data_IF_060072455621
#
_entry.id   IF_060072455621
#
_cell.length_a   1.000
_cell.length_b   1.000
_cell.length_c   1.000
_cell.angle_alpha   90.00
_cell.angle_beta   90.00
_cell.angle_gamma   90.00
#
_symmetry.space_group_name_H-M   'P 1'
#
loop_
_entity.id
_entity.type
_entity.pdbx_description
1 polymer ?
#
# COMPACT_ATOMS: atom_id res chain seq x y z
N UNK A 1 -6.27 39.98 6.63
CA UNK A 1 -6.35 39.26 5.05
C UNK A 1 -4.72 38.62 5.15
N UNK A 2 -4.45 37.34 6.12
CA UNK A 2 -2.79 36.89 5.60
C UNK A 2 -3.56 35.37 5.88
N UNK A 3 -3.77 34.85 4.27
CA UNK A 3 -3.76 33.08 4.34
C UNK A 3 -2.38 33.14 4.40
N UNK A 4 -1.94 32.33 5.28
CA UNK A 4 -0.87 31.83 5.24
C UNK A 4 -0.94 30.17 5.21
N UNK A 5 -0.85 29.69 3.69
CA UNK A 5 -1.11 27.91 3.50
C UNK A 5 0.33 27.66 3.79
N UNK A 6 0.81 27.07 5.15
CA UNK A 6 1.21 25.98 6.02
C UNK A 6 0.91 24.60 5.36
N UNK A 7 1.29 24.32 4.35
CA UNK A 7 1.18 22.68 4.02
C UNK A 7 1.08 22.19 5.00
N UNK A 8 -0.38 21.30 5.17
CA UNK A 8 -0.53 19.68 5.76
C UNK A 8 0.22 18.71 5.15
N UNK A 9 1.35 19.26 4.71
CA UNK A 9 1.93 18.14 3.61
C UNK A 9 1.65 16.82 4.91
N UNK A 10 2.08 16.61 6.20
CA UNK A 10 2.72 16.34 6.86
C UNK A 10 1.89 15.36 7.60
N UNK A 11 0.81 15.03 7.31
CA UNK A 11 -0.25 13.99 7.92
C UNK A 11 -0.58 13.08 6.74
N UNK A 12 -0.40 12.98 5.36
CA UNK A 12 -0.56 11.88 4.72
C UNK A 12 0.49 10.92 4.92
N UNK A 13 -0.70 9.94 5.06
CA UNK A 13 0.04 8.47 5.00
C UNK A 13 1.33 7.72 3.69
N UNK A 14 1.06 8.53 2.81
CA UNK A 14 1.85 8.30 1.48
C UNK A 14 2.96 8.45 1.36
N UNK A 15 3.19 10.10 2.13
CA UNK A 15 4.58 11.17 2.24
C UNK A 15 5.32 10.26 3.34
N UNK A 16 4.75 9.38 4.67
CA UNK A 16 5.63 9.19 5.44
C UNK A 16 5.76 7.74 5.40
N UNK A 17 4.65 6.74 4.28
CA UNK A 17 5.19 5.83 3.92
C UNK A 17 6.56 5.60 2.99
N UNK A 18 6.77 7.09 2.17
CA UNK A 18 7.69 7.08 1.15
C UNK A 18 8.98 6.96 1.90
N UNK A 19 9.73 7.25 2.89
CA UNK A 19 10.48 7.46 4.02
C UNK A 19 10.96 5.55 4.57
N UNK A 20 9.81 5.09 4.47
CA UNK A 20 10.32 3.44 4.79
C UNK A 20 11.01 3.30 4.58
N UNK A 21 11.96 2.51 4.97
CA UNK A 21 13.31 1.42 4.01
C UNK A 21 13.00 -0.08 4.39
N UNK A 22 11.68 -0.70 5.18
CA UNK A 22 11.69 -1.67 5.30
C UNK A 22 9.97 -1.81 5.27
N UNK A 23 9.57 -2.96 4.79
CA UNK A 23 8.49 -3.30 5.15
C UNK A 23 7.49 -2.99 6.54
N UNK A 24 8.30 -3.34 7.11
CA UNK A 24 7.82 -3.21 8.50
C UNK A 24 7.88 -2.28 9.25
N UNK A 25 8.74 -0.74 8.51
CA UNK A 25 8.54 0.40 8.95
C UNK A 25 7.23 0.88 8.34
N UNK A 26 6.92 0.48 7.02
CA UNK A 26 5.99 1.04 6.04
C UNK A 26 4.54 0.64 6.83
N UNK A 27 4.17 -0.48 6.81
CA UNK A 27 2.81 -1.36 8.21
C UNK A 27 3.19 -0.74 9.30
N UNK A 28 3.67 -0.16 9.77
CA UNK A 28 4.16 0.48 11.14
C UNK A 28 3.18 1.89 11.08
N UNK A 29 3.86 2.68 10.27
CA UNK A 29 3.56 4.03 9.97
C UNK A 29 1.88 3.87 8.89
N UNK A 30 1.42 2.88 8.55
CA UNK A 30 0.08 2.69 7.79
C UNK A 30 -0.80 2.61 8.96
N UNK A 31 -0.37 1.23 10.28
CA UNK A 31 -1.21 1.30 11.43
C UNK A 31 -1.70 2.47 12.14
N UNK A 32 -0.15 3.16 12.08
CA UNK A 32 -0.24 4.55 12.90
C UNK A 32 -1.43 5.29 12.67
N UNK A 33 -2.03 5.72 11.05
CA UNK A 33 -2.81 6.08 10.01
C UNK A 33 -4.40 5.41 10.04
N UNK A 34 -4.73 4.52 10.91
CA UNK A 34 -5.19 3.51 10.70
C UNK A 34 -5.87 2.31 9.97
N UNK A 35 -4.82 2.33 9.19
CA UNK A 35 -4.39 1.09 7.99
C UNK A 35 -3.77 -0.13 8.46
N UNK A 36 -4.52 -1.13 9.66
CA UNK A 36 -4.02 -2.03 10.37
C UNK A 36 -4.50 -3.17 9.62
N UNK A 37 -5.84 -3.52 9.06
CA UNK A 37 -6.12 -4.35 8.83
C UNK A 37 -5.74 -5.28 7.84
N UNK A 38 -5.29 -6.54 7.77
CA UNK A 38 -4.91 -7.32 6.92
C UNK A 38 -5.72 -7.82 5.55
N UNK A 39 -5.25 -7.30 4.32
CA UNK A 39 -6.12 -7.80 3.14
C UNK A 39 -5.24 -8.72 2.32
N UNK A 40 -5.67 -10.57 2.59
CA UNK A 40 -5.01 -11.40 2.12
C UNK A 40 -5.50 -12.07 0.65
N UNK A 41 -4.01 -11.35 -0.11
CA UNK A 41 -4.53 -11.88 -1.70
C UNK A 41 -5.07 -13.37 -1.28
N UNK A 42 -5.45 -13.65 -2.66
CA UNK A 42 -6.09 -14.87 -3.06
C UNK A 42 -5.52 -15.64 -4.63
N UNK A 43 -6.10 -16.35 -5.07
CA UNK A 43 -5.85 -16.89 -6.00
C UNK A 43 -6.73 -17.11 -7.28
N UNK A 44 -7.96 -16.31 -6.70
CA UNK A 44 -9.03 -15.81 -7.54
C UNK A 44 -8.75 -14.55 -8.12
N UNK A 45 -8.34 -13.73 -7.28
CA UNK A 45 -7.37 -12.21 -7.79
C UNK A 45 -8.37 -11.10 -6.52
N UNK A 46 -9.06 -11.75 -5.65
CA UNK A 46 -9.65 -11.22 -4.46
C UNK A 46 -9.18 -10.91 -2.85
N UNK A 47 -8.96 -9.60 -2.81
CA UNK A 47 -8.30 -9.43 -1.10
C UNK A 47 -9.18 -10.22 -0.25
N UNK A 48 -8.92 -11.10 0.82
CA UNK A 48 -9.91 -11.76 1.67
C UNK A 48 -9.57 -10.51 2.97
N UNK A 49 -10.13 -9.57 3.96
CA UNK A 49 -10.24 -9.02 4.68
C UNK A 49 -10.18 -9.65 6.09
N UNK A 50 -9.40 -9.55 6.97
CA UNK A 50 -9.10 -10.22 8.10
C UNK A 50 -9.90 -10.12 9.11
N UNK A 51 -10.46 -8.73 9.35
CA UNK A 51 -11.12 -8.18 9.99
C UNK A 51 -12.24 -8.81 10.19
N UNK A 52 -12.72 -8.78 8.83
CA UNK A 52 -14.57 -9.27 8.93
C UNK A 52 -14.49 -10.80 7.78
N UNK A 53 -13.26 -11.37 7.08
CA UNK A 53 -13.59 -12.68 6.52
C UNK A 53 -14.05 -12.37 4.74
N UNK A 54 -14.40 -11.07 4.97
CA UNK A 54 -15.23 -11.01 3.87
C UNK A 54 -14.14 -10.88 2.40
N UNK A 55 -14.72 -11.59 1.07
CA UNK A 55 -13.80 -11.48 -0.10
C UNK A 55 -14.47 -9.99 -0.80
N UNK A 56 -13.48 -9.12 -1.39
CA UNK A 56 -13.57 -8.36 -2.33
C UNK A 56 -12.87 -8.57 -3.56
N UNK A 57 -13.05 -8.74 -4.80
CA UNK A 57 -12.60 -8.66 -6.20
C UNK A 57 -11.88 -7.47 -6.05
N UNK A 58 -9.84 -7.38 -6.24
CA UNK A 58 -9.33 -6.85 -6.40
C UNK A 58 -9.22 -4.91 -6.87
N UNK A 59 -10.23 -5.05 -8.56
CA UNK A 59 -10.84 -4.06 -8.87
C UNK A 59 -12.14 -3.31 -7.85
N UNK A 60 -12.53 -4.11 -7.15
CA UNK A 60 -13.94 -3.11 -6.16
C UNK A 60 -13.18 -2.69 -5.14
N UNK A 61 -11.72 -2.85 -4.92
CA UNK A 61 -10.85 -2.89 -3.56
C UNK A 61 -10.64 -1.34 -3.78
N UNK A 62 -11.32 -0.30 -2.88
CA UNK A 62 -10.65 1.37 -2.78
C UNK A 62 -9.48 1.86 -2.74
N UNK A 63 -8.69 1.38 -3.57
CA UNK A 63 -6.88 2.30 -2.84
C UNK A 63 -6.68 3.56 -2.55
N UNK A 64 -6.86 3.83 -1.50
CA UNK A 64 -6.64 5.16 -1.19
C UNK A 64 -4.83 5.52 -1.49
N UNK A 65 -3.81 4.63 -1.54
CA UNK A 65 -2.68 5.00 -1.91
C UNK A 65 -1.62 3.66 -2.23
N UNK A 66 -0.58 3.71 -2.22
CA UNK A 66 0.44 2.77 -2.37
C UNK A 66 1.50 3.05 -2.48
N UNK A 67 2.55 2.44 -2.36
CA UNK A 67 4.28 2.49 -2.16
C UNK A 67 4.97 1.04 -2.36
N UNK A 68 5.89 1.66 -3.68
CA UNK A 68 6.77 -0.06 -4.14
C UNK A 68 8.05 -0.04 -3.22
N UNK A 69 8.50 -1.03 -2.46
CA UNK A 69 9.47 -1.37 -1.46
C UNK A 69 10.58 -2.81 -1.98
N UNK A 70 11.54 -2.53 -2.68
CA UNK A 70 12.62 -3.64 -3.03
C UNK A 70 13.04 -4.11 -1.48
N UNK A 71 13.21 -5.44 -1.68
CA UNK A 71 13.99 -6.11 0.01
C UNK A 71 14.88 -5.51 0.48
N UNK A 72 15.20 -5.24 1.32
CA UNK A 72 16.31 -4.90 2.02
C UNK A 72 17.69 -5.70 1.50
N UNK A 73 17.41 -7.43 1.20
CA UNK A 73 18.48 -8.38 1.24
C UNK A 73 18.72 -8.80 -0.36
N UNK A 74 17.47 -8.60 -0.98
CA UNK A 74 17.54 -9.00 -2.38
C UNK A 74 16.67 -7.90 -3.21
N UNK A 75 17.06 -6.93 -4.11
CA UNK A 75 16.43 -6.17 -4.74
C UNK A 75 15.12 -6.61 -6.05
N UNK A 76 15.82 -8.11 -5.93
CA UNK A 76 14.21 -9.01 -6.64
C UNK A 76 13.36 -9.33 -6.09
N UNK A 77 13.27 -9.04 -4.78
CA UNK A 77 12.61 -9.17 -3.87
C UNK A 77 11.68 -7.67 -3.68
N UNK A 78 10.48 -7.73 -5.17
CA UNK A 78 10.11 -6.52 -5.09
C UNK A 78 8.50 -6.59 -4.18
N UNK A 79 8.05 -6.14 -3.48
CA UNK A 79 6.94 -5.70 -2.68
C UNK A 79 5.71 -4.43 -3.55
N UNK A 80 4.97 -4.69 -3.47
CA UNK A 80 3.63 -3.62 -3.72
C UNK A 80 2.96 -3.23 -2.19
N UNK A 81 3.35 -1.91 -1.37
CA UNK A 81 2.06 -2.17 -0.07
C UNK A 81 0.94 -1.04 -0.53
N UNK A 82 -0.25 -1.84 -0.68
CA UNK A 82 -1.39 -0.94 -1.36
C UNK A 82 -2.14 -0.25 -0.08
N UNK A 83 -3.05 0.37 0.48
CA UNK A 83 -3.50 0.73 1.66
C UNK A 83 -5.02 0.94 1.31
N UNK A 84 -6.32 1.04 1.58
CA UNK A 84 -7.37 1.24 1.53
C UNK A 84 -8.28 1.03 2.78
N UNK A 85 -9.72 0.90 2.18
CA UNK A 85 -10.65 0.25 3.30
C UNK A 85 -11.48 -0.89 2.81
N UNK A 86 -11.77 -2.02 4.04
CA UNK A 86 -12.78 -2.71 3.27
C UNK A 86 -14.08 -2.49 3.06
N UNK A 87 -14.83 -2.44 2.28
CA UNK A 87 -16.07 -2.08 1.64
C UNK A 87 -17.00 -2.78 2.39
N UNK A 88 -16.69 -3.76 3.21
CA UNK A 88 -17.95 -4.83 3.91
C UNK A 88 -18.08 -3.93 5.39
N UNK A 89 -16.46 -4.00 6.08
CA UNK A 89 -16.64 -3.11 7.50
C UNK A 89 -15.68 -1.71 7.75
N UNK A 90 -15.75 -1.50 6.67
CA UNK A 90 -14.67 -0.15 6.70
C UNK A 90 -13.61 0.20 7.11
N UNK A 91 -12.81 -0.51 8.09
CA UNK A 91 -11.67 -1.11 8.34
C UNK A 91 -10.94 -0.50 7.66
N UNK A 92 -9.34 0.15 7.78
CA UNK A 92 -8.22 0.64 6.94
C UNK A 92 -7.88 -0.54 6.84
N UNK A 93 -7.21 -0.64 5.32
CA UNK A 93 -6.65 -2.50 5.33
C UNK A 93 -5.59 -2.07 4.66
N UNK A 94 -4.76 -2.55 4.60
CA UNK A 94 -3.23 -2.63 4.09
C UNK A 94 -3.37 -4.49 3.56
N UNK A 95 -2.43 -4.68 2.00
CA UNK A 95 -1.99 -5.77 1.38
C UNK A 95 -0.39 -5.22 1.36
N UNK A 96 0.26 -6.58 1.84
CA UNK A 96 1.67 -6.74 0.49
C UNK A 96 1.80 -7.64 -0.39
N UNK A 97 2.04 -7.17 -1.51
CA UNK A 97 1.21 -8.08 -2.75
C UNK A 97 3.24 -8.31 -3.39
N UNK A 98 3.66 -9.19 -3.62
CA UNK A 98 5.08 -9.62 -4.01
C UNK A 98 4.57 -9.24 -6.14
N UNK A 99 5.56 -8.93 -6.81
CA UNK A 99 5.45 -9.03 -7.82
C UNK A 99 7.18 -9.13 -8.67
N UNK A 100 7.00 -9.38 -10.14
CA UNK A 100 8.59 -10.24 -10.69
C UNK A 100 8.39 -11.39 -10.52
N UNK A 101 9.79 -11.93 -10.78
CA UNK A 101 10.30 -13.01 -11.05
C UNK A 101 9.71 -13.93 -9.80
N UNK A 102 9.63 -13.57 -8.33
CA UNK A 102 9.11 -14.18 -7.10
C UNK A 102 7.53 -14.32 -6.58
N UNK A 103 7.06 -13.97 -7.42
CA UNK A 103 5.56 -13.17 -7.17
C UNK A 103 4.78 -15.02 -6.83
N UNK A 104 3.88 -15.01 -6.20
CA UNK A 104 3.08 -16.47 -6.00
C UNK A 104 2.18 -15.90 -7.01
N UNK A 105 1.53 -17.27 -7.21
CA UNK A 105 -0.11 -16.96 -7.95
C UNK A 105 -0.77 -16.88 -7.21
N UNK A 106 -1.27 -16.22 -5.87
CA UNK A 106 -2.08 -15.44 -4.95
C UNK A 106 -2.02 -13.44 -5.43
N UNK A 107 -1.18 -13.49 -5.42
CA UNK A 107 -0.21 -11.98 -5.49
C UNK A 107 -0.58 -11.60 -6.86
N UNK A 108 0.06 -12.51 -8.17
CA UNK A 108 -0.06 -12.33 -9.56
C UNK A 108 -1.55 -12.22 -10.26
N UNK A 109 -2.43 -13.10 -9.62
CA UNK A 109 -4.16 -12.79 -9.56
C UNK A 109 -4.92 -11.48 -9.10
N UNK A 110 -3.98 -11.03 -7.71
CA UNK A 110 -4.33 -9.75 -7.47
C UNK A 110 -4.10 -8.62 -7.95
N UNK A 111 -2.64 -8.47 -8.50
CA UNK A 111 -1.95 -7.67 -9.58
C UNK A 111 -2.66 -7.54 -10.71
N UNK A 112 -3.38 -8.45 -11.27
CA UNK A 112 -4.03 -8.49 -12.62
C UNK A 112 -5.31 -7.85 -12.92
N UNK A 113 -6.11 -7.72 -11.75
CA UNK A 113 -7.43 -7.28 -11.00
C UNK A 113 -7.14 -5.55 -10.42
N UNK A 114 -5.89 -5.39 -9.47
CA UNK A 114 -6.17 -4.05 -8.95
C UNK A 114 -6.23 -2.62 -9.61
N UNK A 115 -6.90 -2.26 -9.70
CA UNK A 115 -6.91 -0.72 -9.86
C UNK A 115 -6.12 0.31 -8.50
N UNK A 116 -5.04 0.58 -9.46
CA UNK A 116 -4.35 1.44 -8.78
C UNK A 116 -4.81 3.18 -9.45
N UNK A 117 -6.01 3.64 -9.78
CA UNK A 117 -5.83 4.56 -10.75
C UNK A 117 -5.67 6.48 -10.64
N UNK A 118 -6.58 6.45 -9.44
CA UNK A 118 -6.03 7.55 -8.87
C UNK A 118 -5.30 7.72 -7.63
N UNK A 119 -4.89 6.68 -7.09
CA UNK A 119 -3.88 6.72 -6.03
C UNK A 119 -2.78 7.10 -5.80
N UNK A 120 -2.41 8.16 -4.84
CA UNK A 120 -1.42 8.31 -4.88
C UNK A 120 0.02 7.30 -4.39
N UNK A 121 0.92 7.29 -5.46
CA UNK A 121 2.50 6.88 -5.20
C UNK A 121 2.65 7.13 -4.21
N UNK A 122 3.16 6.86 -2.88
CA UNK A 122 4.03 7.55 -1.66
C UNK A 122 5.83 6.89 -2.61
N UNK A 123 5.86 7.07 -3.67
CA UNK A 123 6.91 6.88 -4.33
C UNK A 123 8.25 7.12 -3.45
N UNK A 124 9.23 6.45 -3.58
CA UNK A 124 10.76 6.20 -3.23
C UNK A 124 11.13 8.02 -3.75
N UNK A 125 11.87 8.95 -2.91
CA UNK A 125 12.50 9.77 -2.79
C UNK A 125 14.10 9.46 -3.24
N UNK A 126 14.39 9.39 -4.19
CA UNK A 126 15.57 9.24 -5.61
C UNK A 126 16.43 10.67 -4.43
N UNK A 127 17.43 10.10 -3.54
CA UNK A 127 18.21 11.14 -2.60
C UNK A 127 19.35 11.26 -3.94
N UNK A 128 19.15 11.74 -5.21
CA UNK A 128 19.82 12.84 -6.09
C UNK A 128 19.96 14.04 -5.84
N UNK A 129 20.77 14.23 -5.29
CA UNK A 129 21.68 15.60 -5.21
C UNK A 129 22.21 16.50 -3.72
N UNK A 130 23.03 16.29 -3.03
CA UNK A 130 23.72 17.45 -1.98
C UNK A 130 24.74 17.25 -2.54
N UNK A 131 25.37 18.27 -2.99
CA UNK A 131 26.01 19.50 -3.86
C UNK A 131 27.46 19.32 -2.18
#
# INVERSE_FOLDING_TARGET
>A
MSDDPSHDTADRPADAVAGATTLIEALRILEEHDYGCQMIAREDGSFECAGCGTRTPANEFHVAGFHRLEGASDPDDMNLIVWGTCPCCEHGGVATIGYGPNAGEADEAVLQQLDLGEAEDGGSLDVHDVD
#
